data_IF_452549985417
#
_entry.id   IF_452549985417
#
_cell.length_a   1.000
_cell.length_b   1.000
_cell.length_c   1.000
_cell.angle_alpha   90.00
_cell.angle_beta   90.00
_cell.angle_gamma   90.00
#
_symmetry.space_group_name_H-M   'P 1'
#
loop_
_entity.id
_entity.type
_entity.pdbx_description
1 polymer ?
#
# COMPACT_ATOMS: atom_id res chain seq x y z
N UNK A 1 6.39 7.63 17.60
CA UNK A 1 6.31 8.05 18.73
C UNK A 1 5.51 7.75 19.69
N UNK A 2 5.92 7.50 21.05
CA UNK A 2 4.90 6.45 21.76
C UNK A 2 4.79 7.63 23.28
N UNK A 3 3.11 7.63 23.23
CA UNK A 3 2.32 8.45 24.27
C UNK A 3 1.30 7.56 25.40
N UNK A 4 1.92 8.04 26.31
CA UNK A 4 0.46 6.92 27.12
C UNK A 4 -1.04 7.71 27.33
N UNK A 5 -1.79 7.13 27.99
CA UNK A 5 -3.15 7.59 27.44
C UNK A 5 -3.40 9.35 27.97
N UNK A 6 -2.50 9.91 29.20
CA UNK A 6 -2.96 11.34 29.13
C UNK A 6 -1.78 12.10 28.15
N UNK A 7 -1.17 11.11 27.14
CA UNK A 7 -0.60 12.54 25.95
C UNK A 7 0.86 12.40 26.39
N UNK A 8 1.40 11.74 27.35
CA UNK A 8 2.97 11.97 28.16
C UNK A 8 3.36 11.48 27.12
N UNK A 9 5.20 12.15 26.77
CA UNK A 9 5.74 10.78 25.91
C UNK A 9 6.08 10.39 26.59
N UNK A 10 6.62 8.65 25.69
CA UNK A 10 6.86 7.75 26.49
C UNK A 10 8.45 7.38 25.50
N UNK A 11 8.17 6.46 24.43
CA UNK A 11 9.67 6.48 23.92
C UNK A 11 9.40 6.99 22.55
N UNK A 12 10.65 6.86 21.72
CA UNK A 12 10.91 7.06 20.56
C UNK A 12 10.82 5.73 19.91
N UNK A 13 9.72 6.03 18.99
CA UNK A 13 9.77 4.28 18.42
C UNK A 13 10.76 4.47 16.60
N UNK A 14 12.03 4.07 16.72
CA UNK A 14 12.85 4.26 15.41
C UNK A 14 11.91 2.91 14.49
N UNK A 15 12.36 3.48 13.25
CA UNK A 15 12.09 2.66 11.81
C UNK A 15 12.97 1.61 12.00
N UNK A 16 12.78 0.43 11.48
CA UNK A 16 13.41 -0.73 11.04
C UNK A 16 15.06 -0.35 10.83
N UNK A 17 16.04 -0.82 11.19
CA UNK A 17 16.97 -0.14 11.32
C UNK A 17 18.11 -0.17 10.01
N UNK A 18 17.42 -1.32 8.88
CA UNK A 18 18.40 -1.13 7.89
C UNK A 18 17.62 -0.38 6.83
N UNK A 19 16.37 -0.11 6.48
CA UNK A 19 16.14 1.52 5.83
C UNK A 19 17.11 1.94 5.86
N UNK A 20 17.64 2.83 6.88
CA UNK A 20 18.90 3.56 6.85
C UNK A 20 20.05 3.17 5.72
N UNK A 21 20.15 2.31 5.19
CA UNK A 21 21.34 1.58 4.68
C UNK A 21 20.59 1.16 2.81
N UNK A 22 19.37 1.87 2.81
CA UNK A 22 18.73 1.13 1.43
C UNK A 22 18.52 2.85 0.71
N UNK A 23 18.34 2.91 -0.43
CA UNK A 23 18.04 4.25 -1.24
C UNK A 23 16.41 3.59 -1.29
N UNK A 24 15.35 4.23 -0.55
CA UNK A 24 13.59 4.55 -0.69
C UNK A 24 12.90 4.90 -1.73
N UNK A 25 12.61 4.43 -3.10
CA UNK A 25 11.94 5.07 -3.56
C UNK A 25 10.63 5.39 -3.68
N UNK A 26 9.71 4.60 -3.21
CA UNK A 26 8.13 4.86 -2.78
C UNK A 26 8.34 3.83 -1.19
N UNK A 27 7.17 4.78 -0.47
CA UNK A 27 6.71 4.55 0.56
C UNK A 27 5.03 5.10 0.75
N UNK A 28 4.22 4.04 1.37
CA UNK A 28 2.59 4.18 1.44
C UNK A 28 2.87 3.66 3.25
N UNK A 29 2.02 4.39 4.08
CA UNK A 29 1.53 4.15 5.48
C UNK A 29 0.31 4.01 5.19
N UNK A 30 -0.68 3.28 6.17
CA UNK A 30 -2.26 3.22 6.89
C UNK A 30 -2.59 2.62 7.70
N UNK A 31 -3.50 3.53 8.87
CA UNK A 31 -3.42 2.77 10.10
C UNK A 31 -4.45 2.08 10.33
N UNK A 32 -4.66 1.44 10.88
CA UNK A 32 -6.08 0.31 10.95
C UNK A 32 -6.78 0.92 12.52
N UNK A 33 -8.10 0.45 12.49
CA UNK A 33 -9.08 1.01 13.90
C UNK A 33 -8.37 0.10 14.93
N UNK A 34 -7.18 -0.81 15.07
CA UNK A 34 -7.11 -1.53 15.85
C UNK A 34 -5.39 -1.18 16.71
N UNK A 35 -5.32 0.35 15.98
CA UNK A 35 -3.94 0.59 16.32
C UNK A 35 -2.88 0.32 15.66
N UNK A 36 -2.59 -0.57 15.10
CA UNK A 36 -1.89 -0.99 14.06
C UNK A 36 -1.66 -0.09 13.21
N UNK A 37 -0.23 0.36 12.95
CA UNK A 37 0.27 0.81 11.25
C UNK A 37 0.57 -0.03 10.38
N UNK A 38 0.15 -0.04 9.05
CA UNK A 38 0.90 -0.78 7.88
C UNK A 38 2.01 -0.05 6.90
N UNK A 39 2.87 -0.43 6.88
CA UNK A 39 4.00 0.39 5.96
C UNK A 39 4.96 -0.29 4.84
N UNK A 40 4.14 -0.35 3.57
CA UNK A 40 4.58 -1.12 2.61
C UNK A 40 5.69 0.17 1.50
N UNK A 41 6.99 -0.30 1.46
CA UNK A 41 8.31 0.78 1.18
C UNK A 41 8.55 -0.44 -0.02
N UNK A 42 9.20 0.59 -1.28
CA UNK A 42 9.89 -0.01 -2.26
C UNK A 42 10.86 0.79 -2.33
N UNK A 43 12.15 0.17 -2.50
CA UNK A 43 13.42 0.10 -2.97
C UNK A 43 13.87 0.24 -4.08
N UNK A 44 15.04 0.31 -4.68
CA UNK A 44 15.84 -0.39 -5.69
C UNK A 44 15.38 -1.70 -5.92
N UNK A 45 16.20 -2.64 -5.12
CA UNK A 45 16.38 -3.59 -5.35
C UNK A 45 15.55 -4.58 -4.25
N UNK A 46 14.28 -3.78 -3.81
CA UNK A 46 13.27 -4.78 -2.96
C UNK A 46 12.11 -3.94 -3.29
N UNK A 47 11.19 -4.64 -2.19
CA UNK A 47 10.07 -3.95 -1.66
C UNK A 47 9.33 -5.12 -0.12
N UNK A 48 8.92 -3.85 0.58
CA UNK A 48 8.77 -4.93 1.34
C UNK A 48 7.23 -3.79 2.30
N UNK A 49 6.77 -4.98 3.48
CA UNK A 49 5.41 -4.65 4.03
C UNK A 49 5.93 -5.23 5.44
N UNK A 50 5.99 -4.14 6.34
CA UNK A 50 5.82 -3.77 7.78
C UNK A 50 4.16 -3.81 8.38
N UNK A 51 3.90 -4.39 9.54
CA UNK A 51 3.48 -3.82 10.56
C UNK A 51 3.41 -3.07 11.61
N UNK A 52 3.57 -2.09 12.13
CA UNK A 52 3.87 -1.38 13.40
C UNK A 52 2.43 -1.77 14.52
N UNK A 53 2.83 -2.46 15.20
CA UNK A 53 1.66 -3.21 16.23
C UNK A 53 1.46 -1.86 17.21
N UNK A 54 0.47 -1.44 17.92
CA UNK A 54 0.11 -0.97 18.85
C UNK A 54 0.73 -0.57 20.20
N UNK A 55 1.66 -1.77 20.06
CA UNK A 55 2.91 -1.61 21.55
C UNK A 55 3.48 -0.98 20.97
N UNK A 56 4.45 -0.66 19.59
CA UNK A 56 5.34 -0.08 19.06
C UNK A 56 6.70 -0.64 18.70
N UNK A 57 5.89 -2.18 18.51
CA UNK A 57 6.77 -2.72 17.38
C UNK A 57 6.92 -3.38 15.89
N UNK A 58 7.84 -2.78 15.07
CA UNK A 58 8.39 -3.41 13.92
C UNK A 58 7.74 -4.98 13.63
N UNK A 59 7.04 -5.34 12.67
CA UNK A 59 7.54 -6.69 12.66
C UNK A 59 7.42 -7.14 10.92
N UNK A 60 8.22 -7.14 10.24
CA UNK A 60 8.00 -7.59 8.50
C UNK A 60 7.15 -8.80 8.18
N UNK A 61 6.18 -8.29 7.28
CA UNK A 61 5.54 -9.32 7.28
C UNK A 61 5.37 -10.17 5.93
N UNK A 62 5.42 -9.41 5.10
CA UNK A 62 5.84 -9.72 3.41
C UNK A 62 7.49 -9.05 2.67
N UNK A 63 8.22 -9.68 2.59
CA UNK A 63 9.67 -9.31 1.53
C UNK A 63 9.61 -9.74 0.00
N UNK A 64 10.18 -9.26 -0.58
CA UNK A 64 10.34 -9.54 -2.28
C UNK A 64 11.45 -8.40 -2.07
N UNK A 65 12.46 -9.56 -3.13
CA UNK A 65 14.07 -9.36 -3.02
C UNK A 65 14.30 -9.57 -4.41
N UNK A 66 14.27 -8.63 -5.71
CA UNK A 66 14.63 -9.04 -6.97
C UNK A 66 16.28 -9.41 -6.53
N UNK A 67 17.14 -10.02 -7.39
CA UNK A 67 18.22 -10.28 -7.84
C UNK A 67 18.70 -9.57 -9.04
N UNK A 68 19.94 -8.98 -8.57
CA UNK A 68 20.19 -8.34 -10.22
C UNK A 68 21.24 -9.39 -10.81
N UNK A 69 20.79 -9.43 -11.93
CA UNK A 69 21.35 -10.20 -12.77
C UNK A 69 21.67 -9.22 -13.93
N UNK A 70 23.63 -8.96 -13.25
CA UNK A 70 24.36 -7.79 -14.23
C UNK A 70 24.45 -8.46 -15.64
N UNK A 71 23.76 -8.38 -16.55
CA UNK A 71 24.64 -8.45 -17.88
C UNK A 71 23.96 -7.28 -19.06
N UNK A 72 24.52 -6.32 -20.02
CA UNK A 72 24.06 -6.10 -21.56
C UNK A 72 23.15 -4.91 -21.39
N UNK A 73 23.50 -3.81 -20.97
CA UNK A 73 23.42 -2.79 -21.67
C UNK A 73 21.88 -2.47 -22.54
N UNK A 74 20.89 -2.05 -21.93
CA UNK A 74 19.81 -1.41 -21.89
C UNK A 74 19.67 -0.38 -20.94
N UNK A 75 20.27 0.71 -21.57
CA UNK A 75 20.20 1.79 -20.37
C UNK A 75 18.43 2.17 -20.76
N UNK A 76 17.97 3.29 -19.59
CA UNK A 76 16.49 3.39 -19.35
C UNK A 76 15.49 2.12 -18.79
N UNK A 77 15.68 2.16 -17.79
CA UNK A 77 14.49 1.45 -16.56
C UNK A 77 13.99 0.16 -16.99
N UNK A 78 14.81 -0.81 -16.04
CA UNK A 78 14.88 -1.91 -15.67
C UNK A 78 14.43 -2.03 -13.92
N UNK A 79 13.80 -0.70 -13.27
CA UNK A 79 13.48 -1.07 -12.03
C UNK A 79 12.61 -2.55 -11.59
N UNK A 80 13.12 -3.29 -11.14
CA UNK A 80 12.33 -4.57 -10.58
C UNK A 80 10.71 -4.99 -10.47
N UNK A 81 10.86 -5.99 -11.04
CA UNK A 81 9.36 -6.34 -11.07
C UNK A 81 8.64 -6.65 -9.84
N UNK A 82 8.70 -5.65 -9.09
CA UNK A 82 7.95 -6.06 -7.29
C UNK A 82 7.57 -4.95 -6.92
N UNK A 83 7.38 -3.87 -6.96
CA UNK A 83 7.23 -2.23 -6.77
C UNK A 83 5.75 -2.28 -6.04
N UNK A 84 5.26 -2.49 -4.38
CA UNK A 84 4.87 -2.51 -3.91
C UNK A 84 4.38 -0.50 -4.01
N UNK A 85 3.51 -0.12 -4.29
CA UNK A 85 2.76 0.90 -5.03
C UNK A 85 1.45 1.93 -3.89
N UNK A 86 1.42 1.09 -3.16
CA UNK A 86 -0.24 1.63 -2.03
C UNK A 86 -0.28 0.22 -1.14
N UNK A 87 -0.45 1.04 0.02
CA UNK A 87 -1.05 0.13 1.08
C UNK A 87 -2.20 0.66 1.76
N UNK A 88 -3.04 0.18 1.96
CA UNK A 88 -4.76 0.54 2.90
C UNK A 88 -5.35 -0.56 3.62
N UNK A 89 -6.03 0.08 4.69
CA UNK A 89 -6.28 -0.87 5.22
C UNK A 89 -7.76 -1.22 5.07
N UNK A 90 -8.73 -2.71 4.28
CA UNK A 90 -10.17 -2.85 4.11
C UNK A 90 -10.67 -3.42 5.22
N UNK A 91 -10.31 -3.97 6.07
CA UNK A 91 -11.45 -3.96 7.34
C UNK A 91 -10.42 -4.47 8.80
N UNK A 92 -10.81 -4.14 10.19
CA UNK A 92 -10.51 -5.38 11.19
C UNK A 92 -11.60 -5.65 11.51
N UNK A 93 -11.71 -7.12 11.66
CA UNK A 93 -12.53 -8.24 12.27
C UNK A 93 -12.39 -8.94 13.28
N UNK A 94 -12.07 -8.44 14.32
CA UNK A 94 -11.93 -9.54 15.61
C UNK A 94 -10.09 -9.09 15.62
N UNK A 95 -9.53 -10.39 15.64
CA UNK A 95 -8.21 -10.19 15.73
C UNK A 95 -7.28 -10.28 14.01
N UNK A 96 -7.87 -10.29 13.35
CA UNK A 96 -7.81 -10.06 11.70
C UNK A 96 -7.84 -8.66 11.27
N UNK A 97 -7.11 -8.41 11.01
CA UNK A 97 -6.42 -6.96 9.50
C UNK A 97 -6.54 -7.35 8.28
N UNK A 98 -7.75 -6.89 7.27
CA UNK A 98 -7.39 -6.79 5.81
C UNK A 98 -7.03 -5.89 5.52
N UNK A 99 -5.82 -6.23 4.64
CA UNK A 99 -4.95 -4.79 4.37
C UNK A 99 -4.91 -5.11 2.74
N UNK A 100 -5.36 -4.47 1.92
CA UNK A 100 -4.92 -3.83 0.67
C UNK A 100 -3.33 -3.69 -0.05
N UNK A 101 -2.58 -4.30 -0.56
CA UNK A 101 -1.74 -4.44 -1.01
C UNK A 101 -1.59 -4.68 -2.39
N UNK A 102 -0.74 -3.35 -3.20
CA UNK A 102 -0.86 -3.04 -4.96
C UNK A 102 0.73 -3.26 -5.42
N UNK A 103 0.39 -3.45 -6.40
CA UNK A 103 1.96 -4.24 -6.87
C UNK A 103 1.11 -3.18 -8.87
N UNK A 104 2.34 -2.52 -9.14
CA UNK A 104 1.30 -1.98 -10.12
C UNK A 104 1.94 -2.33 -11.43
N UNK A 105 3.34 -3.35 -11.42
CA UNK A 105 4.02 -3.66 -12.80
C UNK A 105 3.23 -5.11 -13.17
N UNK A 106 3.14 -5.43 -11.88
CA UNK A 106 1.67 -7.25 -12.70
C UNK A 106 0.10 -6.61 -12.11
N UNK A 107 -0.11 -5.48 -12.17
CA UNK A 107 -1.29 -5.09 -12.38
C UNK A 107 -2.24 -5.82 -11.34
N UNK A 108 -1.45 -6.09 -10.15
CA UNK A 108 -1.71 -7.00 -8.98
C UNK A 108 -2.34 -6.01 -7.95
N UNK A 109 -3.63 -6.38 -7.18
CA UNK A 109 -4.05 -6.18 -5.83
C UNK A 109 -3.91 -7.46 -4.89
N UNK A 110 -3.45 -6.88 -3.97
CA UNK A 110 -3.46 -8.28 -2.83
C UNK A 110 -4.13 -7.82 -2.03
N UNK A 111 -5.46 -8.89 -1.16
CA UNK A 111 -5.86 -9.28 0.19
C UNK A 111 -4.93 -9.51 0.76
N UNK A 112 -4.32 -9.04 1.94
CA UNK A 112 -4.00 -10.06 3.01
C UNK A 112 -4.56 -9.77 4.38
N UNK A 113 -4.83 -10.78 4.62
CA UNK A 113 -5.42 -11.26 6.11
C UNK A 113 -3.82 -10.96 7.61
N UNK A 114 -3.98 -10.24 7.92
CA UNK A 114 -2.74 -10.15 8.56
C UNK A 114 -4.21 -10.79 10.40
N UNK A 115 -2.97 -11.78 10.92
CA UNK A 115 -3.30 -12.12 12.61
C UNK A 115 -1.60 -12.64 12.82
N UNK A 116 -1.76 -11.98 14.28
CA UNK A 116 -0.96 -11.96 15.05
C UNK A 116 0.49 -11.92 14.88
N UNK A 117 0.57 -10.67 13.76
CA UNK A 117 1.71 -10.15 12.89
C UNK A 117 2.02 -11.16 12.07
N UNK A 118 1.51 -11.97 11.18
CA UNK A 118 1.38 -12.80 10.42
C UNK A 118 0.56 -12.98 9.57
N UNK A 119 1.09 -12.89 8.00
CA UNK A 119 -0.33 -13.36 6.81
C UNK A 119 -0.82 -14.39 6.73
N UNK A 120 -1.94 -14.61 7.47
CA UNK A 120 -2.70 -15.92 7.08
C UNK A 120 -2.98 -16.37 5.85
N UNK A 121 -4.21 -15.31 5.24
CA UNK A 121 -4.52 -15.35 3.70
C UNK A 121 -3.69 -15.01 2.85
N UNK A 122 -3.06 -14.85 2.10
CA UNK A 122 -2.76 -13.71 0.52
C UNK A 122 -3.71 -14.12 -0.66
N UNK A 123 -4.62 -13.61 -1.45
CA UNK A 123 -5.50 -13.64 -2.07
C UNK A 123 -4.91 -12.31 -3.46
N UNK A 124 -4.98 -12.81 -4.46
CA UNK A 124 -4.15 -11.72 -5.80
C UNK A 124 -5.48 -11.38 -6.55
N UNK A 125 -5.53 -10.52 -7.26
CA UNK A 125 -6.57 -10.12 -8.55
C UNK A 125 -5.74 -9.15 -8.99
N UNK A 126 -6.75 -8.62 -10.10
CA UNK A 126 -6.48 -7.63 -11.00
C UNK A 126 -7.62 -6.89 -11.55
N UNK A 127 -8.24 -6.35 -10.95
CA UNK A 127 -9.49 -5.05 -10.82
C UNK A 127 -9.08 -4.22 -11.83
N UNK A 128 -7.85 -3.91 -12.27
CA UNK A 128 -7.71 -2.91 -13.03
C UNK A 128 -6.47 -3.52 -13.97
N UNK A 129 -5.63 -2.23 -15.01
CA UNK A 129 -5.20 -3.16 -15.38
C UNK A 129 -3.65 -2.72 -14.99
N UNK A 130 -3.37 -1.29 -14.47
CA UNK A 130 -1.87 -0.78 -14.10
C UNK A 130 -2.80 -0.28 -12.71
N UNK A 131 -2.69 -0.79 -11.37
CA UNK A 131 -3.26 -0.31 -10.43
C UNK A 131 -1.68 0.53 -9.44
N UNK A 132 -2.62 2.25 -9.02
CA UNK A 132 -1.77 3.03 -8.36
C UNK A 132 -1.96 2.76 -7.17
N UNK A 133 -2.26 4.52 -7.00
CA UNK A 133 -3.48 4.54 -5.38
C UNK A 133 -4.30 4.18 -5.24
N UNK A 134 -4.83 3.72 -3.88
CA UNK A 134 -6.31 2.79 -3.50
C UNK A 134 -6.21 4.19 -2.26
N UNK A 135 -7.39 4.07 -2.24
CA UNK A 135 -8.33 4.59 -0.71
C UNK A 135 -9.93 3.33 -0.46
N UNK A 136 -10.22 3.30 0.43
CA UNK A 136 -11.14 2.73 0.95
C UNK A 136 -11.92 3.77 1.41
N UNK A 137 -13.54 3.53 1.71
CA UNK A 137 -14.54 4.43 2.11
C UNK A 137 -14.62 3.77 3.48
N UNK A 138 -15.73 5.09 3.99
CA UNK A 138 -16.16 4.38 5.60
C UNK A 138 -17.16 3.42 5.13
N UNK A 139 -17.50 2.97 4.17
CA UNK A 139 -18.70 1.76 3.86
C UNK A 139 -18.18 0.89 3.00
N UNK A 140 -16.86 0.35 3.28
CA UNK A 140 -15.93 -0.21 2.25
C UNK A 140 -15.54 -0.11 0.90
N UNK A 141 -16.39 0.42 0.26
CA UNK A 141 -16.06 0.38 -1.31
C UNK A 141 -14.64 1.14 -1.24
N UNK A 142 -13.89 0.25 -2.17
CA UNK A 142 -12.79 0.40 -2.95
C UNK A 142 -12.70 1.45 -4.09
N UNK A 143 -12.04 2.08 -3.98
CA UNK A 143 -11.47 3.18 -5.16
C UNK A 143 -9.86 2.86 -5.19
N UNK A 144 -9.59 2.22 -7.16
CA UNK A 144 -8.47 2.37 -7.50
C UNK A 144 -8.15 3.11 -8.61
N UNK A 145 -7.28 3.76 -8.71
CA UNK A 145 -6.46 4.56 -9.83
C UNK A 145 -6.03 3.39 -10.63
N UNK A 146 -6.44 3.67 -11.78
CA UNK A 146 -5.89 2.72 -13.09
C UNK A 146 -5.19 3.86 -13.70
N UNK A 147 -3.93 3.77 -13.38
CA UNK A 147 -2.85 4.73 -14.25
C UNK A 147 -2.77 4.35 -15.35
N UNK A 148 -3.21 3.11 -16.65
CA UNK A 148 -2.87 3.26 -18.10
C UNK A 148 -4.36 3.57 -18.63
N UNK A 149 -5.99 3.44 -17.57
CA UNK A 149 -6.63 4.49 -18.74
C UNK A 149 -7.03 5.88 -18.03
N UNK A 150 -6.23 6.34 -16.97
CA UNK A 150 -6.34 7.23 -16.29
C UNK A 150 -7.28 7.71 -15.75
N UNK A 151 -8.22 6.44 -15.17
CA UNK A 151 -9.43 6.32 -14.34
C UNK A 151 -9.19 6.10 -12.71
N UNK A 152 -10.19 6.47 -12.01
CA UNK A 152 -10.22 6.10 -10.74
C UNK A 152 -11.88 5.69 -10.50
N UNK A 153 -11.80 3.65 -10.57
CA UNK A 153 -12.35 2.79 -10.55
C UNK A 153 -12.79 1.96 -9.42
N UNK A 154 -14.47 2.39 -9.21
CA UNK A 154 -15.08 1.75 -7.99
C UNK A 154 -14.38 -0.05 -8.19
N UNK A 155 -13.90 -0.83 -7.21
CA UNK A 155 -14.29 -2.04 -6.83
C UNK A 155 -15.10 -2.54 -5.71
N UNK A 156 -15.45 -3.79 -6.83
CA UNK A 156 -16.48 -4.31 -5.63
C UNK A 156 -15.78 -5.22 -5.16
N UNK A 157 -15.99 -5.11 -3.52
CA UNK A 157 -15.86 -5.96 -2.45
C UNK A 157 -16.71 -7.12 -1.97
N UNK A 158 -17.55 -7.41 -2.55
CA UNK A 158 -18.64 -8.08 -2.50
C UNK A 158 -18.47 -9.53 -2.82
N UNK A 159 -19.27 -10.47 -1.89
CA UNK A 159 -18.90 -11.93 -2.43
C UNK A 159 -17.61 -12.68 -3.09
N UNK A 160 -16.35 -12.06 -2.74
CA UNK A 160 -14.89 -12.09 -3.12
C UNK A 160 -15.06 -11.95 -4.96
N UNK A 161 -16.05 -11.02 -5.58
CA UNK A 161 -15.95 -10.26 -6.82
C UNK A 161 -15.04 -9.07 -6.51
N UNK A 162 -13.58 -9.00 -7.18
CA UNK A 162 -13.07 -7.91 -7.11
C UNK A 162 -13.23 -7.15 -8.36
N UNK A 163 -14.24 -6.85 -8.90
CA UNK A 163 -14.58 -6.51 -10.47
C UNK A 163 -14.47 -4.79 -10.76
N UNK A 164 -14.14 -4.08 -11.22
CA UNK A 164 -14.57 -2.84 -11.40
C UNK A 164 -15.80 -2.43 -11.55
N UNK A 165 -16.65 -1.67 -11.21
CA UNK A 165 -18.25 -1.78 -10.91
C UNK A 165 -18.70 -0.26 -11.58
N UNK A 166 -17.80 0.87 -11.47
CA UNK A 166 -17.97 2.02 -11.82
C UNK A 166 -16.56 2.98 -12.54
N UNK A 167 -16.72 4.41 -13.27
CA UNK A 167 -15.73 5.05 -13.34
C UNK A 167 -15.86 6.59 -12.45
N UNK A 168 -15.66 6.25 -11.11
CA UNK A 168 -16.04 7.12 -10.06
C UNK A 168 -15.16 8.96 -10.74
N UNK A 169 -14.09 8.51 -11.29
CA UNK A 169 -13.46 9.91 -11.50
C UNK A 169 -12.71 9.32 -12.96
N UNK A 170 -12.21 10.83 -13.43
CA UNK A 170 -11.13 10.71 -14.57
C UNK A 170 -9.60 11.08 -14.03
N UNK A 171 -8.55 10.34 -14.28
CA UNK A 171 -7.35 10.93 -13.44
C UNK A 171 -6.42 11.02 -15.23
N UNK A 172 -6.09 13.04 -14.96
CA UNK A 172 -5.14 12.98 -16.18
C UNK A 172 -3.34 12.75 -15.94
N UNK A 173 -2.95 12.16 -14.77
CA UNK A 173 -1.88 11.56 -14.37
C UNK A 173 -1.52 10.60 -13.52
N UNK A 174 -0.46 9.77 -13.27
CA UNK A 174 -0.31 9.45 -12.01
C UNK A 174 -0.44 10.09 -10.89
N UNK A 175 -1.39 9.45 -9.67
CA UNK A 175 -1.87 10.23 -8.71
C UNK A 175 -0.78 9.54 -7.74
N UNK A 176 -0.58 11.12 -6.83
CA UNK A 176 0.47 10.72 -5.18
C UNK A 176 -0.15 10.05 -4.81
N UNK A 177 -1.54 10.53 -4.11
CA UNK A 177 -2.08 9.73 -3.58
C UNK A 177 -3.66 9.82 -3.65
N UNK A 178 -4.22 9.14 -2.74
CA UNK A 178 -5.95 9.21 -3.12
C UNK A 178 -6.75 9.48 -1.45
N UNK A 179 -7.69 9.86 -1.58
CA UNK A 179 -8.58 9.71 -0.05
C UNK A 179 -9.94 9.96 -0.47
N UNK A 180 -10.47 9.20 -0.01
CA UNK A 180 -12.25 9.36 0.36
C UNK A 180 -13.25 9.28 1.91
N UNK A 181 -13.85 10.51 1.47
CA UNK A 181 -14.24 10.42 2.88
C UNK A 181 -15.46 11.33 2.76
N UNK A 182 -16.56 10.43 3.16
CA UNK A 182 -18.42 11.06 3.22
C UNK A 182 -18.73 11.73 1.93
N UNK A 183 -18.59 10.98 0.77
CA UNK A 183 -18.77 10.47 -0.62
C UNK A 183 -18.30 11.71 -1.29
N UNK A 184 -17.03 12.22 -0.70
CA UNK A 184 -15.47 13.00 -1.63
C UNK A 184 -14.72 12.57 -1.53
N UNK A 185 -13.98 12.63 -2.80
CA UNK A 185 -12.83 11.94 -3.35
C UNK A 185 -11.72 12.67 -3.57
N UNK A 186 -10.53 12.76 -2.87
CA UNK A 186 -9.42 13.85 -3.12
C UNK A 186 -8.43 13.24 -3.55
N UNK A 187 -8.02 13.75 -5.05
CA UNK A 187 -7.11 13.17 -5.59
C UNK A 187 -5.77 14.22 -5.71
N UNK A 188 -5.13 13.85 -5.35
CA UNK A 188 -3.40 14.37 -5.02
C UNK A 188 -2.57 14.47 -6.29
N UNK A 189 -1.98 15.37 -7.60
CA UNK A 189 -1.05 15.11 -8.05
C UNK A 189 0.24 15.73 -7.06
N UNK A 190 1.73 15.29 -7.70
CA UNK A 190 2.67 15.59 -7.57
C UNK A 190 2.94 16.23 -9.14
N UNK A 191 3.80 17.62 -8.94
CA UNK A 191 4.96 18.12 -9.94
C UNK A 191 5.90 17.08 -10.32
N UNK A 192 7.02 17.29 -8.96
CA UNK A 192 7.94 16.36 -8.83
C UNK A 192 8.42 15.42 -7.72
N UNK A 193 8.89 14.26 -8.07
CA UNK A 193 9.00 13.49 -7.17
C UNK A 193 10.28 14.46 -6.14
N UNK A 194 10.32 15.32 -5.54
CA UNK A 194 11.52 15.56 -4.56
C UNK A 194 12.34 14.23 -3.84
N UNK A 195 13.48 14.14 -4.69
CA UNK A 195 14.62 13.13 -4.39
C UNK A 195 15.49 13.96 -3.33
#
# INVERSE_FOLDING_TARGET
MKFDSELNFTAKIEGPKWIEEETILRERLCAASNGNIYFAVAGETFSSLFELSAEGRWTELDQKRGQSFVDVQLLYSQTYDYEWVSVQVLSVIGPVTEVLLMEERRGAVYVLSVRDSLIAIRRAMNPVEKPGTVCVDEEKKVFVHDVRDGKIRQISTSGDSFEATDDAALAHKSLYALSVNKGFLAAVYREDNLV
#
